data_IF_620360497412
#
_entry.id   IF_620360497412
#
_cell.length_a   1.000
_cell.length_b   1.000
_cell.length_c   1.000
_cell.angle_alpha   90.00
_cell.angle_beta   90.00
_cell.angle_gamma   90.00
#
_symmetry.space_group_name_H-M   'P 1'
#
loop_
_entity.id
_entity.type
_entity.pdbx_description
1 polymer ?
#
# COMPACT_ATOMS: atom_id res chain seq x y z
N UNK A 1 -13.92 4.39 10.31
CA UNK A 1 -12.83 3.62 10.08
C UNK A 1 -12.08 3.93 8.68
N UNK A 2 -10.78 3.59 8.82
CA UNK A 2 -10.36 4.43 7.34
C UNK A 2 -8.79 3.08 6.72
N UNK A 3 -8.97 2.66 5.66
CA UNK A 3 -7.91 1.49 5.03
C UNK A 3 -6.87 2.48 5.18
N UNK A 4 -5.66 1.76 5.07
CA UNK A 4 -4.29 2.62 5.63
C UNK A 4 -2.90 2.22 4.52
N UNK A 5 -2.87 2.63 3.93
CA UNK A 5 -1.91 3.22 2.88
C UNK A 5 -0.42 3.29 3.51
N UNK A 6 0.46 2.76 2.96
CA UNK A 6 1.93 2.55 3.20
C UNK A 6 2.58 3.00 1.89
N UNK A 7 3.22 3.34 1.51
CA UNK A 7 4.18 4.10 0.00
C UNK A 7 5.64 4.11 0.61
N UNK A 8 6.67 3.93 -0.20
CA UNK A 8 7.60 4.59 0.02
C UNK A 8 7.88 5.98 -0.67
N UNK A 9 8.82 6.44 -0.39
CA UNK A 9 8.84 8.01 -0.14
C UNK A 9 10.30 7.42 -1.69
N UNK A 10 10.26 7.97 -3.05
CA UNK A 10 10.93 8.34 -4.08
C UNK A 10 12.04 8.91 -3.58
N UNK A 11 13.18 8.66 -4.75
CA UNK A 11 14.29 9.61 -4.59
C UNK A 11 15.75 8.73 -3.70
N UNK A 12 15.71 7.62 -3.05
CA UNK A 12 16.15 7.24 -1.94
C UNK A 12 17.61 6.69 -2.90
N UNK A 13 18.54 6.53 -2.38
CA UNK A 13 20.00 6.22 -2.94
C UNK A 13 20.22 4.89 -2.11
N UNK A 14 21.03 3.69 -2.11
CA UNK A 14 21.44 2.69 -1.55
C UNK A 14 22.77 2.85 -2.06
N UNK A 15 23.75 1.70 -1.46
CA UNK A 15 24.81 0.58 -2.11
C UNK A 15 24.88 0.72 -3.77
N UNK A 16 23.85 0.16 -4.80
CA UNK A 16 23.88 0.68 -6.08
C UNK A 16 23.55 1.40 -6.69
N UNK A 17 23.46 2.85 -6.03
CA UNK A 17 23.52 3.94 -6.47
C UNK A 17 22.18 4.62 -5.80
N UNK A 18 21.62 5.34 -6.69
CA UNK A 18 20.62 6.13 -7.23
C UNK A 18 20.26 7.51 -8.30
N UNK A 19 19.02 8.15 -7.99
CA UNK A 19 18.14 8.16 -6.97
C UNK A 19 17.19 6.96 -7.47
N UNK A 20 16.70 6.15 -6.85
CA UNK A 20 15.64 5.09 -7.03
C UNK A 20 14.33 5.58 -6.36
N UNK A 21 12.93 4.51 -7.04
CA UNK A 21 11.46 4.34 -6.39
C UNK A 21 11.18 3.64 -6.56
N UNK A 22 10.15 2.57 -5.93
CA UNK A 22 9.25 1.73 -5.92
C UNK A 22 8.44 1.28 -7.20
N UNK A 23 8.72 0.06 -7.99
CA UNK A 23 8.14 0.12 -9.30
C UNK A 23 6.66 0.13 -9.06
N UNK A 24 6.05 -1.16 -7.94
CA UNK A 24 4.96 -1.37 -7.45
C UNK A 24 4.31 0.21 -7.29
N UNK A 25 4.85 0.71 -5.95
CA UNK A 25 4.41 1.95 -5.68
C UNK A 25 4.46 3.07 -6.59
N UNK A 26 4.69 2.94 -7.77
CA UNK A 26 4.70 4.54 -8.79
C UNK A 26 3.48 4.12 -9.09
N UNK A 27 3.01 3.01 -9.51
CA UNK A 27 1.85 2.28 -10.29
C UNK A 27 0.76 2.48 -9.23
N UNK A 28 0.71 2.48 -8.04
CA UNK A 28 -0.18 2.90 -7.01
C UNK A 28 -0.35 4.22 -6.93
N UNK A 29 0.88 5.10 -6.83
CA UNK A 29 0.63 6.53 -7.01
C UNK A 29 0.01 6.99 -8.27
N UNK A 30 0.42 6.05 -9.47
CA UNK A 30 -0.58 6.82 -10.79
C UNK A 30 -1.83 7.23 -10.52
N UNK A 31 -2.11 5.32 -9.60
CA UNK A 31 -3.54 5.49 -9.33
C UNK A 31 -4.43 6.65 -8.74
N UNK A 32 -3.43 7.08 -7.59
CA UNK A 32 -4.12 7.77 -6.75
C UNK A 32 -4.17 9.61 -7.44
N UNK A 33 -2.74 9.54 -8.39
CA UNK A 33 -3.11 10.86 -9.45
C UNK A 33 -4.29 10.95 -10.39
N UNK A 34 -4.87 9.67 -11.33
CA UNK A 34 -6.03 9.79 -11.85
C UNK A 34 -6.86 9.78 -10.52
N UNK A 35 -7.03 9.62 -9.71
CA UNK A 35 -8.60 9.52 -8.52
C UNK A 35 -7.87 10.46 -7.56
N UNK A 36 -7.64 11.51 -7.43
CA UNK A 36 -7.37 12.06 -6.25
C UNK A 36 -8.43 12.02 -5.54
N UNK A 37 -9.60 11.86 -5.36
CA UNK A 37 -10.40 11.65 -3.91
C UNK A 37 -9.99 10.52 -3.28
N UNK A 38 -8.86 9.38 -3.41
CA UNK A 38 -8.64 8.89 -2.71
C UNK A 38 -8.17 8.99 -1.85
N UNK A 39 -6.97 10.23 -1.82
CA UNK A 39 -6.08 10.58 -1.05
C UNK A 39 -6.71 11.13 0.16
N UNK A 40 -7.98 11.51 0.32
CA UNK A 40 -9.19 11.93 1.38
C UNK A 40 -9.97 11.01 1.95
N UNK A 41 -9.72 9.60 1.29
CA UNK A 41 -10.38 8.38 1.97
C UNK A 41 -9.41 7.46 2.37
N UNK A 42 -8.42 7.23 1.76
CA UNK A 42 -7.32 6.58 2.45
C UNK A 42 -6.61 7.62 3.44
N UNK A 43 -6.05 6.73 4.42
CA UNK A 43 -4.83 7.01 5.54
C UNK A 43 -3.63 6.88 4.77
N UNK A 44 -2.91 7.85 3.97
CA UNK A 44 -1.87 7.21 3.20
C UNK A 44 -0.45 7.65 4.25
N UNK A 45 0.41 6.64 4.24
CA UNK A 45 1.72 6.83 5.33
C UNK A 45 2.98 6.87 4.04
N UNK A 46 3.92 7.71 4.15
CA UNK A 46 5.02 7.51 3.29
C UNK A 46 6.28 7.51 4.32
N UNK A 47 6.62 6.20 3.69
CA UNK A 47 7.85 5.55 4.48
C UNK A 47 9.47 6.25 4.09
N UNK A 48 10.18 6.21 4.37
CA UNK A 48 11.51 5.86 3.65
C UNK A 48 12.70 4.26 3.37
N UNK A 49 12.98 4.05 2.19
CA UNK A 49 13.27 2.92 1.69
C UNK A 49 13.97 1.91 2.88
N UNK A 50 14.72 1.91 3.97
CA UNK A 50 15.53 1.16 4.59
C UNK A 50 14.87 0.31 5.40
N UNK A 51 15.01 -0.60 5.73
CA UNK A 51 14.19 -1.30 6.79
C UNK A 51 15.16 -1.54 8.44
N UNK A 52 14.18 -1.67 9.01
CA UNK A 52 12.91 -1.99 9.81
C UNK A 52 12.22 -1.22 9.34
N UNK A 53 10.78 -0.99 9.46
CA UNK A 53 9.87 -0.38 8.95
C UNK A 53 8.89 -0.26 10.22
N UNK A 54 8.96 0.55 11.00
CA UNK A 54 8.27 0.10 12.19
C UNK A 54 6.45 0.50 11.92
N UNK A 55 5.52 1.41 11.24
CA UNK A 55 4.32 1.51 10.96
C UNK A 55 3.90 0.30 10.03
N UNK A 56 4.77 -0.13 9.35
CA UNK A 56 3.87 -1.38 8.91
C UNK A 56 4.19 -2.67 9.77
N UNK A 57 5.06 -2.77 10.34
CA UNK A 57 5.70 -3.84 11.35
C UNK A 57 3.90 -4.21 12.43
N UNK A 58 4.12 -2.66 12.64
CA UNK A 58 3.14 -2.55 13.77
C UNK A 58 1.90 -3.43 13.12
N UNK A 59 1.51 -3.05 12.17
CA UNK A 59 0.32 -3.39 11.45
C UNK A 59 0.09 -5.09 11.06
N UNK A 60 1.22 -5.32 10.30
CA UNK A 60 1.14 -6.83 9.73
C UNK A 60 2.65 -7.66 10.65
N UNK A 61 3.07 -7.23 11.47
CA UNK A 61 4.36 -8.07 11.58
C UNK A 61 5.14 -7.55 10.82
N UNK A 62 6.57 -8.50 11.44
CA UNK A 62 7.88 -7.96 10.71
C UNK A 62 8.41 -8.68 9.41
N UNK A 63 7.85 -9.74 8.97
CA UNK A 63 7.82 -10.29 7.50
C UNK A 63 7.17 -10.34 6.84
N UNK A 64 6.49 -8.86 6.57
CA UNK A 64 5.43 -7.96 5.65
C UNK A 64 6.05 -6.36 5.94
N UNK A 65 7.01 -6.65 5.38
CA UNK A 65 7.82 -4.99 5.50
C UNK A 65 7.22 -4.11 3.96
N UNK A 66 7.30 -4.89 3.02
CA UNK A 66 7.12 -4.73 1.26
C UNK A 66 6.21 -3.60 1.12
N UNK A 67 6.38 -2.27 0.43
CA UNK A 67 5.64 -1.28 0.26
C UNK A 67 5.44 -1.14 -0.94
N UNK A 68 4.03 -1.13 -1.54
CA UNK A 68 3.27 -0.53 -1.13
C UNK A 68 2.54 -1.65 -0.24
N UNK A 69 1.53 -1.01 0.97
CA UNK A 69 0.80 -2.49 1.29
C UNK A 69 -0.08 -1.66 2.18
N UNK A 70 -1.81 -2.00 1.71
CA UNK A 70 -2.79 -1.19 2.06
C UNK A 70 -3.25 -1.90 3.48
N UNK A 71 -3.86 -1.79 4.50
CA UNK A 71 -4.47 -2.76 5.78
C UNK A 71 -5.40 -2.15 5.65
N UNK A 72 -6.38 -3.25 5.40
CA UNK A 72 -8.03 -3.18 5.69
C UNK A 72 -8.72 -2.73 6.69
N UNK A 73 -9.53 -1.63 6.77
CA UNK A 73 -10.27 -1.27 7.98
C UNK A 73 -11.20 -2.46 8.35
N UNK A 74 -11.63 -3.58 7.80
CA UNK A 74 -12.49 -4.41 8.40
C UNK A 74 -14.00 -4.46 7.48
N UNK A 75 -14.21 -2.92 7.36
CA UNK A 75 -15.87 -2.47 7.11
C UNK A 75 -16.10 -3.28 5.34
N UNK A 76 -15.36 -3.50 5.09
CA UNK A 76 -15.39 -4.11 3.47
C UNK A 76 -14.71 -5.48 3.00
N UNK A 77 -15.03 -6.69 3.13
CA UNK A 77 -13.87 -7.91 3.21
C UNK A 77 -13.76 -8.18 1.70
N UNK A 78 -12.60 -8.64 1.29
CA UNK A 78 -11.84 -8.85 0.31
C UNK A 78 -11.33 -9.99 0.13
N UNK A 79 -11.27 -11.51 -0.64
CA UNK A 79 -11.24 -12.39 -0.62
C UNK A 79 -9.93 -12.80 -0.82
N UNK A 80 -9.43 -11.78 -1.21
CA UNK A 80 -7.84 -11.65 -1.52
C UNK A 80 -6.86 -11.59 -0.52
N UNK A 81 -7.38 -10.64 0.09
CA UNK A 81 -6.37 -9.90 1.22
C UNK A 81 -5.89 -10.80 1.99
N UNK A 82 -4.34 -10.94 2.42
CA UNK A 82 -4.05 -11.98 3.24
C UNK A 82 -4.02 -11.52 4.46
N UNK A 83 -4.37 -12.44 5.55
CA UNK A 83 -4.27 -12.23 7.27
C UNK A 83 -2.64 -12.84 7.74
N UNK A 84 -2.34 -11.60 7.88
CA UNK A 84 -1.08 -11.29 9.25
C UNK A 84 -1.52 -12.21 10.39
N UNK A 85 -0.33 -13.49 10.65
CA UNK A 85 -0.34 -13.99 11.38
C UNK A 85 -0.09 -13.62 12.70
N UNK A 86 0.77 -12.57 12.81
CA UNK A 86 1.40 -11.41 13.77
C UNK A 86 -0.02 -11.02 14.44
N UNK A 87 -0.46 -10.47 13.77
CA UNK A 87 -1.91 -9.05 13.90
C UNK A 87 -3.15 -9.51 13.72
N UNK A 88 -3.62 -10.22 13.00
CA UNK A 88 -4.92 -10.81 12.39
C UNK A 88 -5.42 -10.07 11.71
N UNK A 89 -4.46 -8.94 11.21
CA UNK A 89 -5.05 -7.67 10.37
C UNK A 89 -4.97 -8.25 8.69
N UNK A 90 -6.01 -7.80 7.81
CA UNK A 90 -6.02 -8.43 6.23
C UNK A 90 -5.42 -7.13 6.02
N UNK A 91 -4.68 -7.19 4.87
CA UNK A 91 -3.66 -6.40 4.02
C UNK A 91 -3.87 -7.09 2.63
N UNK A 92 -3.47 -6.03 1.60
CA UNK A 92 -2.93 -6.14 0.47
C UNK A 92 -1.33 -5.93 0.57
N UNK A 93 -0.46 -6.19 -1.01
CA UNK A 93 0.17 -5.41 -1.76
C UNK A 93 0.22 -5.38 -2.66
N UNK A 94 1.35 -4.78 -3.26
CA UNK A 94 1.42 -4.28 -4.35
C UNK A 94 0.33 -4.16 -5.73
N UNK A 95 0.28 -4.19 -7.10
CA UNK A 95 -0.48 -4.12 -7.47
C UNK A 95 -2.35 -4.56 -7.58
N UNK A 96 -2.29 -5.92 -6.48
CA UNK A 96 -3.42 -6.34 -5.75
C UNK A 96 -4.39 -5.68 -5.15
N UNK A 97 -3.50 -4.34 -4.32
CA UNK A 97 -4.15 -3.08 -4.21
C UNK A 97 -5.44 -2.61 -5.09
N UNK A 98 -5.32 -2.36 -6.45
CA UNK A 98 -5.72 -1.86 -7.38
C UNK A 98 -6.82 -2.42 -7.09
N UNK A 99 -7.76 -3.60 -7.94
CA UNK A 99 -8.98 -4.18 -8.07
C UNK A 99 -9.75 -3.67 -6.78
N UNK A 100 -8.76 -3.55 -5.25
CA UNK A 100 -10.10 -3.62 -4.23
C UNK A 100 -10.19 -2.19 -4.22
N UNK A 101 -9.11 -1.63 -4.61
CA UNK A 101 -9.62 0.03 -4.47
C UNK A 101 -10.34 0.20 -5.54
N UNK A 102 -11.05 -0.17 -6.72
CA UNK A 102 -11.57 0.11 -7.77
C UNK A 102 -13.04 -0.80 -7.06
N UNK A 103 -13.33 -2.03 -5.86
CA UNK A 103 -14.24 -2.20 -5.84
C UNK A 103 -14.85 -1.44 -4.71
N UNK A 104 -14.10 -0.91 -3.69
CA UNK A 104 -14.48 -0.13 -2.79
C UNK A 104 -14.96 1.30 -2.78
N UNK A 105 -13.89 1.59 -3.56
CA UNK A 105 -14.29 3.28 -3.57
C UNK A 105 -14.89 4.06 -5.17
N UNK A 106 -15.12 2.73 -5.91
CA UNK A 106 -15.62 3.46 -7.54
C UNK A 106 -14.51 3.71 -8.03
N UNK A 107 -12.93 3.73 -8.05
CA UNK A 107 -12.13 4.03 -9.44
C UNK A 107 -12.37 2.88 -10.47
N UNK A 108 -11.71 3.37 -11.81
CA UNK A 108 -11.75 2.56 -13.15
C UNK A 108 -10.24 1.70 -12.48
N UNK A 109 -10.22 0.38 -13.87
CA UNK A 109 -9.43 -0.85 -13.10
C UNK A 109 -8.71 -0.50 -14.66
N UNK A 110 -7.53 -0.94 -14.36
CA UNK A 110 -6.25 -1.46 -15.21
C UNK A 110 -6.94 -2.00 -16.67
N UNK A 111 -6.96 -1.55 -17.99
CA UNK A 111 -7.36 -1.90 -18.92
C UNK A 111 -6.64 -3.71 -19.40
N UNK A 112 -6.99 -4.37 -19.64
CA UNK A 112 -6.55 -5.79 -20.06
C UNK A 112 -5.04 -5.53 -21.11
#
# INVERSE_FOLDING_TARGET
MTDRLYLLNPGWHDDAGGPWYCPAGAVVEGVLTFYPALREQLLITYLDHPRPRPPVIAEVGEDHQGCPLLVLDGSFDWPDAATSAATGRRFLQDEAIIPYLAARYGIGLPHP
#
